data_IF_352593904295
#
_entry.id   IF_352593904295
#
_cell.length_a   1.000
_cell.length_b   1.000
_cell.length_c   1.000
_cell.angle_alpha   90.00
_cell.angle_beta   90.00
_cell.angle_gamma   90.00
#
_symmetry.space_group_name_H-M   'P 1'
#
loop_
_entity.id
_entity.type
_entity.pdbx_description
1 polymer ?
#
# COMPACT_ATOMS: atom_id res chain seq x y z
N UNK A 1 -5.63 -15.05 -11.42
CA UNK A 1 -5.89 -14.14 -10.58
C UNK A 1 -6.99 -14.27 -9.60
N UNK A 2 -6.33 -14.34 -8.17
CA UNK A 2 -6.61 -14.76 -6.91
C UNK A 2 -7.61 -13.46 -6.26
N UNK A 3 -8.86 -13.76 -6.83
CA UNK A 3 -9.39 -12.48 -5.63
C UNK A 3 -9.23 -12.18 -4.50
N UNK A 4 -8.62 -13.18 -4.14
CA UNK A 4 -8.15 -12.50 -2.03
C UNK A 4 -7.45 -11.38 -2.11
N UNK A 5 -6.35 -11.59 -2.82
CA UNK A 5 -5.26 -10.20 -2.87
C UNK A 5 -6.44 -8.65 -3.46
N UNK A 6 -7.31 -9.09 -4.03
CA UNK A 6 -7.52 -7.66 -4.80
C UNK A 6 -8.76 -7.21 -3.26
N UNK A 7 -9.34 -8.23 -2.40
CA UNK A 7 -10.39 -7.92 -1.29
C UNK A 7 -9.31 -7.20 -0.44
N UNK A 8 -7.85 -8.17 0.06
CA UNK A 8 -7.44 -7.81 1.14
C UNK A 8 -6.48 -5.97 0.33
N UNK A 9 -6.12 -5.75 -0.60
CA UNK A 9 -5.91 -4.98 -1.03
C UNK A 9 -7.10 -3.55 -0.55
N UNK A 10 -7.97 -3.68 -0.82
CA UNK A 10 -9.22 -2.90 -0.94
C UNK A 10 -9.84 -2.64 0.89
N UNK A 11 -9.49 -3.82 1.72
CA UNK A 11 -9.38 -3.64 2.97
C UNK A 11 -8.21 -2.78 3.80
N UNK A 12 -7.18 -3.09 3.14
CA UNK A 12 -5.92 -2.31 3.65
C UNK A 12 -6.20 -1.21 3.63
N UNK A 13 -6.04 -0.75 2.21
CA UNK A 13 -7.04 0.71 1.78
C UNK A 13 -7.79 1.21 2.29
N UNK A 14 -8.98 0.93 3.12
CA UNK A 14 -9.90 1.37 3.69
C UNK A 14 -9.43 1.71 5.32
N UNK A 15 -8.36 0.23 6.06
CA UNK A 15 -7.84 0.52 6.77
C UNK A 15 -6.91 1.72 7.11
N UNK A 16 -5.75 2.02 5.88
CA UNK A 16 -5.21 2.65 5.65
C UNK A 16 -6.08 4.41 5.49
N UNK A 17 -6.97 4.55 5.17
CA UNK A 17 -7.63 6.08 5.51
C UNK A 17 -8.44 6.27 6.53
N UNK A 18 -8.64 5.19 7.20
CA UNK A 18 -9.56 5.17 8.47
C UNK A 18 -8.19 5.77 9.65
N UNK A 19 -7.10 5.20 9.56
CA UNK A 19 -6.29 5.21 10.23
C UNK A 19 -4.71 6.75 9.87
N UNK A 20 -5.28 7.10 8.80
CA UNK A 20 -5.19 8.38 8.60
C UNK A 20 -5.60 9.17 9.19
N UNK A 21 -7.13 9.36 8.63
CA UNK A 21 -7.86 9.78 9.52
C UNK A 21 -8.08 10.17 10.79
N UNK A 22 -7.99 9.23 11.64
CA UNK A 22 -7.40 9.10 13.15
C UNK A 22 -6.15 9.52 13.53
N UNK A 23 -5.54 9.93 12.95
CA UNK A 23 -3.77 11.16 13.42
C UNK A 23 -2.98 9.83 13.27
N UNK A 24 -3.51 8.59 13.31
CA UNK A 24 -2.33 7.58 13.39
C UNK A 24 -1.45 7.34 11.95
N UNK A 25 -0.76 8.47 11.62
CA UNK A 25 -0.21 8.20 10.33
C UNK A 25 0.83 6.95 10.26
N UNK A 26 1.76 6.95 10.67
CA UNK A 26 2.59 5.86 11.14
C UNK A 26 1.73 4.20 10.61
N UNK A 27 0.88 4.25 11.47
CA UNK A 27 -0.37 2.73 10.97
C UNK A 27 -0.68 2.70 9.53
N UNK A 28 -1.08 4.30 9.50
CA UNK A 28 -1.63 4.74 8.51
C UNK A 28 -1.18 4.32 7.15
N UNK A 29 0.56 4.41 6.97
CA UNK A 29 1.44 4.01 6.37
C UNK A 29 1.95 2.71 6.12
N UNK A 30 2.03 1.98 7.29
CA UNK A 30 1.94 0.56 7.03
C UNK A 30 1.14 0.08 5.89
N UNK A 31 -0.54 0.55 6.70
CA UNK A 31 -1.48 -0.41 6.10
C UNK A 31 -1.45 0.37 4.26
N UNK A 32 -1.12 1.44 4.00
CA UNK A 32 -1.21 1.77 2.84
C UNK A 32 0.02 0.90 1.78
N UNK A 33 1.57 0.65 2.47
CA UNK A 33 1.58 -0.27 1.69
C UNK A 33 1.48 -1.74 1.78
N UNK A 34 0.68 -1.93 2.26
CA UNK A 34 -0.71 -3.31 2.56
C UNK A 34 -0.84 -3.38 1.03
N UNK A 35 -1.82 -2.10 1.17
CA UNK A 35 -2.77 -2.20 0.16
C UNK A 35 -2.09 -2.45 -0.96
N UNK A 36 -0.60 -1.89 -1.83
CA UNK A 36 -0.09 -1.62 -2.48
C UNK A 36 0.78 -2.60 -3.05
N UNK A 37 1.10 -3.71 -1.70
CA UNK A 37 1.85 -4.96 -1.77
C UNK A 37 0.40 -5.94 -2.62
N UNK A 38 -0.73 -5.87 -1.93
CA UNK A 38 -1.76 -6.97 -2.45
C UNK A 38 -2.13 -6.73 -3.80
N UNK A 39 -2.50 -5.23 -4.32
CA UNK A 39 -2.48 -4.65 -5.64
C UNK A 39 -1.96 -4.90 -6.44
N UNK A 40 -0.16 -5.20 -6.51
CA UNK A 40 0.43 -5.74 -6.87
C UNK A 40 0.51 -7.14 -7.00
N UNK A 41 0.21 -8.09 -6.25
CA UNK A 41 0.16 -9.26 -6.44
C UNK A 41 -0.81 -9.99 -7.22
N UNK A 42 -2.06 -8.94 -7.32
CA UNK A 42 -3.11 -8.93 -7.65
C UNK A 42 -3.36 -8.87 -8.94
N UNK A 43 -2.29 -7.56 -9.55
CA UNK A 43 -1.65 -7.53 -10.97
C UNK A 43 -0.80 -8.48 -11.46
N UNK A 44 0.07 -8.90 -10.73
CA UNK A 44 1.53 -9.28 -11.44
C UNK A 44 1.20 -10.84 -11.01
N UNK A 45 0.18 -11.74 -10.24
CA UNK A 45 0.25 -12.85 -9.70
C UNK A 45 1.43 -14.03 -10.75
N UNK A 46 1.37 -13.79 -12.45
CA UNK A 46 1.71 -15.20 -13.12
C UNK A 46 3.09 -14.63 -13.52
N UNK A 47 3.23 -13.33 -13.26
CA UNK A 47 5.16 -12.70 -13.82
C UNK A 47 6.28 -13.01 -12.97
N UNK A 48 5.99 -12.65 -11.68
CA UNK A 48 6.91 -13.26 -10.83
C UNK A 48 7.48 -13.86 -9.64
N UNK A 49 7.53 -14.13 -9.08
CA UNK A 49 8.05 -14.88 -7.59
C UNK A 49 6.74 -13.78 -6.86
N UNK A 50 6.29 -14.48 -5.85
CA UNK A 50 5.02 -13.58 -5.30
C UNK A 50 5.43 -12.42 -4.55
N UNK A 51 6.89 -13.07 -3.07
CA UNK A 51 7.17 -12.49 -2.56
C UNK A 51 8.08 -11.35 -3.14
N UNK A 52 8.21 -10.83 -4.66
CA UNK A 52 9.28 -9.78 -4.91
C UNK A 52 7.96 -8.83 -5.60
N UNK A 53 7.31 -9.36 -6.19
CA UNK A 53 5.92 -8.89 -6.28
C UNK A 53 5.60 -7.87 -5.36
N UNK A 54 5.05 -8.08 -4.09
CA UNK A 54 4.05 -8.07 -2.79
C UNK A 54 5.85 -6.57 -2.05
N UNK A 55 6.77 -6.96 -2.33
CA UNK A 55 7.46 -6.20 -1.55
C UNK A 55 7.71 -4.95 -2.43
N UNK A 56 7.95 -5.10 -3.87
CA UNK A 56 7.91 -3.71 -4.75
C UNK A 56 6.48 -3.26 -4.40
N UNK A 57 5.54 -3.24 -4.75
CA UNK A 57 4.34 -2.88 -4.32
C UNK A 57 4.46 -2.37 -3.42
N UNK A 58 4.57 -3.67 -2.00
CA UNK A 58 4.33 -2.36 -0.39
C UNK A 58 5.61 -1.13 -0.48
N UNK A 59 6.66 -0.91 -0.67
CA UNK A 59 7.98 0.15 -0.71
C UNK A 59 7.35 0.83 -2.04
N UNK A 60 6.99 0.55 -3.06
CA UNK A 60 6.65 2.00 -3.77
C UNK A 60 5.31 2.66 -3.42
N UNK A 61 4.31 1.67 -2.61
CA UNK A 61 3.09 2.97 -2.03
C UNK A 61 3.68 3.37 -0.36
N UNK A 62 4.67 2.69 0.18
CA UNK A 62 5.00 3.45 1.12
C UNK A 62 5.54 4.82 0.69
N UNK A 63 6.48 4.20 -0.42
CA UNK A 63 7.32 5.71 -0.49
C UNK A 63 6.24 6.83 -1.08
N UNK A 64 5.20 6.95 -2.12
CA UNK A 64 4.52 7.16 -2.89
C UNK A 64 3.42 8.09 -1.18
N UNK A 65 3.37 7.64 -0.43
CA UNK A 65 2.39 8.56 0.82
C UNK A 65 3.35 9.03 1.70
N UNK A 66 4.49 8.22 1.46
CA UNK A 66 5.59 9.62 2.36
C UNK A 66 6.32 10.21 2.02
N UNK A 67 5.68 10.61 0.48
CA UNK A 67 6.43 12.04 -0.19
C UNK A 67 4.67 12.69 -0.29
N UNK A 68 3.37 12.10 -0.29
CA UNK A 68 2.31 12.55 -0.26
C UNK A 68 2.42 13.68 1.43
N UNK A 69 2.67 12.77 2.58
CA UNK A 69 2.78 13.77 3.70
C UNK A 69 4.14 14.34 4.19
N UNK A 70 4.79 14.29 3.15
CA UNK A 70 6.32 15.12 3.18
C UNK A 70 5.19 16.49 3.12
N UNK A 71 5.54 17.84 4.21
CA UNK A 71 4.56 19.06 3.41
C UNK A 71 5.99 19.44 2.70
N UNK A 72 5.21 20.02 1.57
CA UNK A 72 6.13 20.96 0.26
C UNK A 72 6.95 21.73 1.24
N UNK A 73 7.82 22.22 0.89
CA UNK A 73 8.42 22.76 1.63
C UNK A 73 8.26 24.20 0.37
N UNK A 74 6.94 24.70 0.96
CA UNK A 74 6.54 26.05 -0.39
C UNK A 74 7.96 27.10 0.35
N UNK A 75 9.30 26.66 -0.29
CA UNK A 75 9.79 27.82 0.05
C UNK A 75 9.20 29.43 -0.69
#
# INVERSE_FOLDING_TARGET
MNPLYLALSIFSLLLAIYLNRSNRREIGLIASGFAGGFAFLFAFEKSYPAPLIFAGGFVATIFFELLRFRPMQRD
#
